data_IF_580879336641
#
_entry.id   IF_580879336641
#
_cell.length_a   1.000
_cell.length_b   1.000
_cell.length_c   1.000
_cell.angle_alpha   90.00
_cell.angle_beta   90.00
_cell.angle_gamma   90.00
#
_symmetry.space_group_name_H-M   'P 1'
#
loop_
_entity.id
_entity.type
_entity.pdbx_description
1 polymer ?
#
# COMPACT_ATOMS: atom_id res chain seq x y z
N UNK A 1 1.81 8.54 -0.34
CA UNK A 1 1.94 10.22 0.61
C UNK A 1 1.81 11.18 -0.60
N UNK A 2 1.01 12.02 -0.28
CA UNK A 2 0.52 13.27 -0.90
C UNK A 2 0.40 14.44 -0.14
N UNK A 3 1.74 15.57 -0.65
CA UNK A 3 1.83 17.05 -0.48
C UNK A 3 0.38 17.85 -1.34
N UNK A 4 0.58 19.50 -1.07
CA UNK A 4 0.32 20.61 -1.40
C UNK A 4 0.77 21.35 -2.18
N UNK A 5 2.28 20.37 -2.16
CA UNK A 5 3.39 21.45 -2.42
C UNK A 5 4.33 20.63 -2.55
N UNK A 6 5.50 20.62 -3.52
CA UNK A 6 6.82 20.20 -4.06
C UNK A 6 7.31 20.01 -2.75
N UNK A 7 8.26 18.63 -1.97
CA UNK A 7 8.56 18.77 -0.59
C UNK A 7 8.43 19.22 0.54
N UNK A 8 6.71 19.43 0.34
CA UNK A 8 5.98 20.07 1.50
C UNK A 8 5.52 18.93 2.81
N UNK A 9 5.06 18.78 3.67
CA UNK A 9 4.43 18.17 4.16
C UNK A 9 3.58 16.63 3.67
N UNK A 10 3.59 15.70 3.88
CA UNK A 10 2.75 14.63 3.55
C UNK A 10 1.94 14.37 4.37
N UNK A 11 1.06 13.46 4.21
CA UNK A 11 -0.33 12.65 4.56
C UNK A 11 -0.16 11.90 3.80
N UNK A 12 -0.29 10.46 4.56
CA UNK A 12 -0.95 9.11 4.11
C UNK A 12 -2.24 9.20 3.88
N UNK A 13 -2.98 9.03 2.45
CA UNK A 13 -4.09 8.64 2.06
C UNK A 13 -4.12 7.56 0.97
N UNK A 14 -5.61 7.15 1.10
CA UNK A 14 -5.75 6.31 0.45
C UNK A 14 -6.45 6.41 -1.08
N UNK A 15 -5.54 5.89 -2.21
CA UNK A 15 -5.72 6.10 -3.53
C UNK A 15 -6.98 6.10 -3.84
N UNK A 16 -7.18 4.78 -3.78
CA UNK A 16 -8.80 4.20 -4.40
C UNK A 16 -9.69 4.83 -4.37
N UNK A 17 -10.16 6.06 -2.99
CA UNK A 17 -11.12 7.05 -3.36
C UNK A 17 -11.09 8.34 -2.71
N UNK A 18 -9.53 8.73 -2.88
CA UNK A 18 -9.13 10.22 -2.72
C UNK A 18 -9.26 10.95 -4.11
N UNK A 19 -9.83 12.04 -4.38
CA UNK A 19 -9.95 12.81 -5.52
C UNK A 19 -8.53 13.17 -5.88
N UNK A 20 -8.47 13.77 -7.02
CA UNK A 20 -7.24 14.14 -7.08
C UNK A 20 -7.84 15.98 -7.01
N UNK A 21 -6.24 16.54 -6.45
CA UNK A 21 -6.47 17.69 -6.17
C UNK A 21 -5.66 18.30 -6.82
N UNK A 22 -5.67 19.78 -7.54
CA UNK A 22 -4.82 20.35 -8.21
C UNK A 22 -3.74 21.07 -7.65
N UNK A 23 -2.82 20.68 -8.38
CA UNK A 23 -2.09 20.98 -7.47
C UNK A 23 -1.13 19.71 -6.73
N UNK A 24 -1.48 18.77 -6.37
CA UNK A 24 -1.10 17.71 -5.55
C UNK A 24 0.54 16.95 -6.01
N UNK A 25 0.74 16.74 -5.07
CA UNK A 25 2.33 16.11 -5.66
C UNK A 25 2.31 14.54 -4.81
N UNK A 26 2.23 13.37 -5.33
CA UNK A 26 1.99 12.28 -4.69
C UNK A 26 3.25 11.38 -4.76
N UNK A 27 3.50 10.99 -3.64
CA UNK A 27 5.28 10.10 -3.64
C UNK A 27 4.43 8.90 -3.61
N UNK A 28 4.57 8.04 -4.23
CA UNK A 28 3.69 6.33 -4.33
C UNK A 28 4.49 5.01 -3.49
N UNK A 29 5.94 5.95 -3.61
CA UNK A 29 7.52 4.84 -2.90
C UNK A 29 7.74 5.47 -1.89
N UNK A 30 7.46 6.28 -0.93
CA UNK A 30 7.93 7.04 0.34
C UNK A 30 7.93 5.65 1.55
N UNK A 31 8.46 6.24 1.93
CA UNK A 31 9.31 5.39 3.61
C UNK A 31 8.27 5.02 4.00
N UNK A 32 7.56 6.01 4.44
CA UNK A 32 6.17 6.09 5.23
C UNK A 32 5.11 4.78 4.72
N UNK A 33 4.84 4.92 3.50
CA UNK A 33 4.10 4.08 2.66
C UNK A 33 4.40 2.91 2.52
N UNK A 34 6.15 2.55 2.43
CA UNK A 34 6.18 1.15 2.38
C UNK A 34 6.32 0.69 3.78
N UNK A 35 6.58 1.39 4.79
CA UNK A 35 6.42 0.94 6.23
C UNK A 35 5.05 0.45 6.61
N UNK A 36 3.98 1.17 6.06
CA UNK A 36 2.26 1.12 6.13
C UNK A 36 1.85 0.00 5.49
N UNK A 37 2.58 -0.30 4.52
CA UNK A 37 2.27 -1.49 3.44
C UNK A 37 3.05 -2.98 3.67
N UNK A 38 3.97 -2.96 4.46
CA UNK A 38 4.52 -4.23 5.16
C UNK A 38 3.70 -4.52 6.56
N UNK A 39 3.32 -3.29 7.43
CA UNK A 39 2.54 -3.87 8.51
C UNK A 39 1.30 -4.32 7.84
N UNK A 40 -0.07 -3.84 7.01
CA UNK A 40 -0.77 -4.42 5.99
C UNK A 40 -0.79 -5.43 6.07
N UNK A 41 0.19 -5.76 5.26
CA UNK A 41 1.05 -7.56 4.53
C UNK A 41 0.96 -8.12 6.48
N UNK A 42 2.12 -7.84 7.05
CA UNK A 42 2.13 -8.71 8.50
C UNK A 42 0.68 -8.91 8.59
N UNK A 43 -0.13 -8.07 8.76
CA UNK A 43 -1.60 -8.22 9.67
C UNK A 43 -2.49 -9.53 8.99
N UNK A 44 -2.09 -9.05 7.31
CA UNK A 44 -3.15 -10.16 6.70
C UNK A 44 -2.45 -11.36 6.81
N UNK A 45 -0.97 -11.77 6.96
CA UNK A 45 -0.87 -12.93 7.29
C UNK A 45 -0.61 -13.66 8.06
N UNK A 46 -1.58 -12.71 9.21
CA UNK A 46 -1.45 -13.81 10.52
C UNK A 46 -2.82 -14.46 10.41
N UNK A 47 -3.72 -14.12 9.78
CA UNK A 47 -4.90 -14.76 9.27
C UNK A 47 -5.13 -15.63 8.08
N UNK A 48 -3.84 -15.51 7.53
CA UNK A 48 -3.71 -16.27 6.32
C UNK A 48 -3.03 -17.57 6.39
N UNK A 49 -3.28 -18.98 5.79
CA UNK A 49 -2.93 -19.67 5.89
C UNK A 49 -1.62 -20.14 5.04
N UNK A 50 -0.31 -20.25 5.29
CA UNK A 50 1.15 -19.96 4.78
C UNK A 50 0.86 -21.71 4.10
N UNK A 51 0.43 -21.79 3.73
CA UNK A 51 -0.29 -23.19 2.38
C UNK A 51 -0.14 -22.99 0.98
N UNK A 52 0.90 -21.91 0.92
CA UNK A 52 1.03 -21.31 -0.38
C UNK A 52 1.38 -22.51 -1.48
N UNK A 53 2.32 -23.61 -1.35
CA UNK A 53 3.02 -24.59 -2.43
C UNK A 53 2.14 -25.29 -2.21
N UNK A 54 -0.01 -25.85 -1.49
CA UNK A 54 -0.53 -26.86 -1.90
C UNK A 54 -1.93 -25.72 -2.11
N UNK A 55 -2.13 -24.60 -2.48
CA UNK A 55 -2.95 -23.97 -2.67
C UNK A 55 -3.59 -23.85 -3.90
N UNK A 56 -4.82 -24.24 -4.01
CA UNK A 56 -4.90 -23.99 -5.21
C UNK A 56 -5.05 -22.81 -6.67
N UNK A 57 -4.74 -21.76 -5.69
CA UNK A 57 -4.56 -20.65 -6.47
C UNK A 57 -3.35 -20.28 -6.57
N UNK A 58 -2.23 -20.78 -6.30
CA UNK A 58 -0.81 -20.85 -6.45
C UNK A 58 -0.36 -20.07 -7.80
N UNK A 59 0.51 -19.43 -7.76
CA UNK A 59 1.23 -18.42 -9.39
C UNK A 59 0.09 -17.36 -9.92
N UNK A 60 -1.29 -17.38 -9.30
CA UNK A 60 -2.70 -16.53 -9.43
C UNK A 60 -2.60 -15.64 -8.41
N UNK A 61 -2.49 -15.78 -7.10
CA UNK A 61 -2.79 -15.28 -5.81
C UNK A 61 -2.02 -13.90 -5.91
N UNK A 62 -3.08 -12.83 -5.77
CA UNK A 62 -2.64 -11.61 -5.69
C UNK A 62 -2.14 -11.15 -4.26
N UNK A 63 -2.14 -12.09 -3.45
CA UNK A 63 -1.54 -11.80 -2.52
C UNK A 63 -0.08 -12.16 -2.24
N UNK A 64 1.04 -12.83 -3.24
CA UNK A 64 1.71 -13.69 -3.22
C UNK A 64 2.83 -12.37 -4.41
#
# INVERSE_FOLDING_TARGET
>A
DVALKEGGPVKTVASCHTPIMPGAYVYPSSDNVQKLRKNIIELVLTDHPLDCLTCEVNGNCELQ
#
